data_IF_515453128097
#
_entry.id   IF_515453128097
#
_cell.length_a   1.000
_cell.length_b   1.000
_cell.length_c   1.000
_cell.angle_alpha   90.00
_cell.angle_beta   90.00
_cell.angle_gamma   90.00
#
_symmetry.space_group_name_H-M   'P 1'
#
loop_
_entity.id
_entity.type
_entity.pdbx_description
1 polymer ?
#
# COMPACT_ATOMS: atom_id res chain seq x y z
N UNK A 1 2.02 17.42 7.69
CA UNK A 1 2.69 18.31 6.76
C UNK A 1 2.17 19.33 6.39
N UNK A 2 2.10 20.78 6.85
CA UNK A 2 1.77 21.50 5.42
C UNK A 2 2.54 22.38 4.65
N UNK A 3 2.06 22.03 3.72
CA UNK A 3 2.55 22.57 2.24
C UNK A 3 2.40 24.05 1.95
N UNK A 4 3.61 25.22 2.40
CA UNK A 4 3.19 26.48 2.33
C UNK A 4 3.59 26.40 0.81
N UNK A 5 2.62 26.69 -0.25
CA UNK A 5 2.43 26.90 -1.65
C UNK A 5 3.63 28.60 -1.66
N UNK A 6 4.83 28.86 -1.66
CA UNK A 6 5.42 30.36 -1.56
C UNK A 6 5.21 30.92 -2.67
N UNK A 7 4.28 30.92 -3.99
CA UNK A 7 4.05 31.51 -4.70
C UNK A 7 2.97 32.55 -4.57
N UNK A 8 1.86 32.53 -3.55
CA UNK A 8 0.99 33.03 -2.88
C UNK A 8 0.76 33.73 -1.73
N UNK A 9 1.81 34.47 -1.17
CA UNK A 9 2.10 34.96 0.01
C UNK A 9 0.84 36.13 0.13
N UNK A 10 0.14 36.28 0.85
CA UNK A 10 -1.00 37.39 0.99
C UNK A 10 -0.49 38.82 1.61
N UNK A 11 1.09 38.64 2.01
CA UNK A 11 1.66 39.75 2.11
C UNK A 11 2.54 40.32 0.93
N UNK A 12 2.78 39.24 -0.12
CA UNK A 12 3.10 39.77 -1.63
C UNK A 12 1.95 40.48 -2.38
N UNK A 13 0.67 40.42 -2.32
CA UNK A 13 -0.07 40.81 -3.00
C UNK A 13 -0.34 42.46 -2.18
N UNK A 14 -0.33 42.66 -1.55
CA UNK A 14 -0.81 44.03 -0.50
C UNK A 14 0.65 44.90 -0.83
N UNK A 15 1.98 44.27 -0.96
CA UNK A 15 2.62 45.26 -1.49
C UNK A 15 2.47 45.51 -3.20
N UNK A 16 1.75 44.98 -4.27
CA UNK A 16 1.60 45.44 -5.24
C UNK A 16 0.17 46.14 -5.69
N UNK A 17 -0.42 46.01 -4.32
CA UNK A 17 -1.99 46.99 -4.86
C UNK A 17 -1.91 48.20 -3.70
N UNK A 18 -1.30 48.32 -2.71
CA UNK A 18 -1.14 49.65 -1.58
C UNK A 18 0.05 49.69 -0.89
N UNK A 19 1.46 49.87 -1.35
CA UNK A 19 2.21 49.29 -0.21
C UNK A 19 2.27 50.10 1.40
N UNK A 20 1.83 49.14 2.07
CA UNK A 20 2.20 50.26 3.73
C UNK A 20 3.43 50.94 3.96
N UNK A 21 3.24 51.74 5.01
CA UNK A 21 4.83 52.65 4.96
C UNK A 21 5.74 51.76 5.70
N UNK A 22 5.72 51.03 6.48
CA UNK A 22 6.33 49.71 7.44
C UNK A 22 5.95 48.40 6.74
N UNK A 23 6.50 47.76 5.85
CA UNK A 23 6.04 46.26 5.65
C UNK A 23 7.08 45.14 6.40
N UNK A 24 7.23 44.10 7.18
CA UNK A 24 7.97 42.67 7.47
C UNK A 24 7.31 41.98 7.32
N UNK A 25 8.38 41.56 6.31
CA UNK A 25 7.77 39.88 5.23
C UNK A 25 8.84 38.92 5.96
N UNK A 26 8.11 37.73 5.96
CA UNK A 26 9.48 36.73 6.27
C UNK A 26 9.30 35.56 5.10
N UNK A 27 10.69 35.26 5.26
CA UNK A 27 11.36 35.03 3.81
C UNK A 27 11.68 33.93 4.69
N UNK A 28 11.68 32.57 4.32
CA UNK A 28 12.50 31.42 4.37
C UNK A 28 13.52 31.55 3.67
N UNK A 29 15.08 31.60 3.87
CA UNK A 29 16.04 31.63 3.08
C UNK A 29 16.46 30.44 3.86
N UNK A 30 16.50 29.84 2.29
CA UNK A 30 16.50 27.84 2.03
C UNK A 30 18.25 27.72 1.81
N UNK A 31 18.81 28.93 1.18
CA UNK A 31 20.46 28.99 0.94
C UNK A 31 20.41 27.87 -0.27
N UNK A 32 19.38 27.39 -1.09
CA UNK A 32 19.74 26.42 -2.03
C UNK A 32 19.94 25.01 -1.22
N UNK A 33 19.02 25.17 -0.32
CA UNK A 33 18.72 24.03 -0.04
C UNK A 33 18.44 22.54 -0.75
N UNK A 34 18.72 21.60 -1.26
CA UNK A 34 18.01 20.69 -1.98
C UNK A 34 16.91 19.76 -1.30
N UNK A 35 15.44 20.06 -1.39
CA UNK A 35 14.27 18.92 -0.98
C UNK A 35 15.04 17.97 -1.35
N UNK A 36 15.15 17.09 -0.30
CA UNK A 36 15.13 15.58 -0.01
C UNK A 36 13.67 15.39 -0.28
N UNK A 37 13.18 14.51 -1.10
CA UNK A 37 12.47 13.76 -1.64
C UNK A 37 12.90 12.10 -1.58
N UNK A 38 11.81 11.51 -0.41
CA UNK A 38 11.73 10.49 0.33
C UNK A 38 11.01 9.54 -0.77
N UNK A 39 11.74 8.68 -1.48
CA UNK A 39 11.31 7.52 -2.08
C UNK A 39 10.92 6.42 -1.13
N UNK A 40 9.80 6.03 -0.97
CA UNK A 40 8.90 4.55 -0.56
C UNK A 40 10.05 3.76 -1.24
N UNK A 41 10.28 2.78 0.10
CA UNK A 41 10.55 1.63 -0.75
C UNK A 41 9.35 0.73 -0.60
N UNK A 42 9.61 -0.24 -1.88
CA UNK A 42 8.36 -0.81 -1.95
C UNK A 42 8.99 -2.11 -2.71
N UNK A 43 8.66 -3.66 -1.72
CA UNK A 43 8.95 -4.82 -2.04
C UNK A 43 8.15 -5.52 -2.83
N UNK A 44 7.75 -6.44 -3.88
CA UNK A 44 7.41 -6.85 -4.51
C UNK A 44 7.40 -8.38 -4.20
N UNK A 45 6.21 -9.65 -3.33
CA UNK A 45 6.60 -10.80 -2.83
C UNK A 45 5.92 -11.51 -3.83
N UNK A 46 6.39 -12.37 -4.23
CA UNK A 46 5.44 -13.28 -5.52
C UNK A 46 5.63 -14.79 -4.83
N UNK A 47 4.32 -15.54 -4.95
CA UNK A 47 4.58 -16.87 -4.12
C UNK A 47 3.15 -17.46 -4.37
N UNK A 48 3.15 -19.18 -4.56
CA UNK A 48 2.34 -19.63 -4.39
C UNK A 48 1.39 -20.00 -3.02
N UNK A 49 0.35 -19.17 -3.26
CA UNK A 49 -0.47 -18.69 -1.99
C UNK A 49 -1.88 -19.61 -2.62
N UNK A 50 -2.36 -19.60 -3.64
CA UNK A 50 -3.83 -20.27 -3.63
C UNK A 50 -4.11 -21.65 -3.73
N UNK A 51 -2.77 -22.64 -3.95
CA UNK A 51 -2.63 -23.88 -3.84
C UNK A 51 -4.11 -24.85 -5.06
N UNK A 52 -4.67 -25.27 -3.90
CA UNK A 52 -5.52 -26.48 -5.23
C UNK A 52 -7.22 -25.26 -5.25
N UNK A 53 -7.04 -24.26 -5.03
CA UNK A 53 -8.35 -23.24 -4.92
C UNK A 53 -8.70 -23.33 -6.10
N UNK A 54 -10.24 -23.40 -6.83
CA UNK A 54 -11.39 -23.38 -7.87
C UNK A 54 -11.38 -22.27 -8.26
N UNK A 55 -10.93 -21.08 -7.57
CA UNK A 55 -10.69 -20.03 -8.15
C UNK A 55 -9.83 -19.49 -8.58
N UNK A 56 -8.29 -20.17 -9.56
CA UNK A 56 -7.78 -19.68 -9.92
C UNK A 56 -7.72 -18.68 -11.46
N UNK A 57 -7.06 -17.84 -11.08
CA UNK A 57 -6.90 -16.88 -11.96
C UNK A 57 -5.45 -16.75 -12.93
N UNK A 58 -5.51 -16.94 -14.07
CA UNK A 58 -4.29 -16.69 -14.77
C UNK A 58 -3.56 -15.78 -14.30
N UNK A 59 -2.33 -15.71 -14.36
CA UNK A 59 -1.14 -14.83 -13.85
C UNK A 59 -0.98 -13.62 -14.26
N UNK A 60 -1.10 -13.55 -15.99
CA UNK A 60 -1.27 -12.71 -16.71
C UNK A 60 -2.58 -11.22 -15.79
N UNK A 61 -3.39 -12.22 -15.45
CA UNK A 61 -4.71 -11.36 -14.76
C UNK A 61 -4.55 -10.88 -13.46
N UNK A 62 -3.31 -11.37 -12.75
CA UNK A 62 -3.17 -10.98 -11.22
C UNK A 62 -2.34 -9.79 -10.85
N UNK A 63 -3.43 -9.09 -10.32
CA UNK A 63 -2.73 -7.68 -9.90
C UNK A 63 -2.12 -7.90 -8.66
N UNK A 64 -1.13 -7.39 -8.70
CA UNK A 64 -0.18 -6.83 -6.98
C UNK A 64 -1.31 -6.17 -6.09
N UNK A 65 -1.49 -6.66 -4.73
CA UNK A 65 -2.18 -6.17 -4.06
C UNK A 65 -1.26 -5.69 -3.00
N UNK A 66 -1.40 -4.41 -2.17
CA UNK A 66 -0.80 -3.98 -1.10
C UNK A 66 -1.20 -4.70 -0.10
N UNK A 67 -0.44 -5.13 0.98
CA UNK A 67 -0.25 -6.09 2.13
C UNK A 67 0.25 -5.23 3.18
N UNK A 68 -1.01 -5.29 4.14
CA UNK A 68 -0.72 -4.69 5.13
C UNK A 68 -0.67 -5.77 6.80
N UNK A 69 -0.78 -5.32 8.08
CA UNK A 69 -1.02 -6.20 8.81
C UNK A 69 -2.88 -6.31 9.31
N UNK A 70 -3.10 -4.72 8.70
CA UNK A 70 -4.52 -4.24 8.84
C UNK A 70 -5.43 -5.23 7.28
N UNK A 71 -5.06 -5.45 6.14
CA UNK A 71 -5.47 -5.98 5.33
C UNK A 71 -5.46 -7.06 5.45
N UNK A 72 -4.79 -7.83 5.72
CA UNK A 72 -4.28 -9.48 5.65
C UNK A 72 -5.45 -10.02 5.62
N UNK A 73 -6.29 -10.31 6.34
CA UNK A 73 -7.84 -10.74 6.20
C UNK A 73 -8.48 -10.57 5.05
N UNK A 74 -8.15 -9.43 4.56
CA UNK A 74 -9.18 -9.21 3.12
C UNK A 74 -8.80 -9.85 1.35
N UNK A 75 -7.26 -10.09 1.83
CA UNK A 75 -6.50 -10.69 1.20
C UNK A 75 -6.41 -12.32 1.40
N UNK A 76 -6.59 -12.55 2.27
CA UNK A 76 -6.96 -14.23 2.34
C UNK A 76 -8.06 -14.76 1.93
N UNK A 77 -9.08 -13.59 2.62
CA UNK A 77 -10.37 -13.86 1.44
C UNK A 77 -10.03 -13.98 -0.12
N UNK A 78 -9.64 -13.20 -0.52
CA UNK A 78 -9.89 -13.06 -2.19
C UNK A 78 -8.64 -13.94 -2.58
N UNK A 79 -7.75 -14.10 -2.47
CA UNK A 79 -7.35 -15.36 -2.83
C UNK A 79 -7.48 -17.64 -2.10
N UNK A 80 -8.40 -17.13 -1.30
CA UNK A 80 -9.32 -18.13 -0.88
C UNK A 80 -8.28 -19.71 -1.21
N UNK A 81 -7.26 -19.52 -0.53
CA UNK A 81 -6.64 -20.59 -0.15
C UNK A 81 -7.19 -21.75 0.09
N UNK A 82 -6.89 -22.90 -0.54
CA UNK A 82 -7.27 -24.42 -0.68
C UNK A 82 -5.98 -25.57 -0.46
N UNK A 83 -6.14 -26.76 0.00
CA UNK A 83 -5.10 -27.73 -0.03
C UNK A 83 -6.01 -28.72 -0.04
N UNK A 84 -6.02 -29.55 -1.27
CA UNK A 84 -6.30 -30.86 -1.34
C UNK A 84 -5.73 -32.04 -0.57
N UNK A 85 -6.10 -33.07 0.89
CA UNK A 85 -5.13 -33.59 0.75
C UNK A 85 -5.50 -35.01 1.06
N UNK A 86 -5.20 -36.03 0.58
CA UNK A 86 -5.15 -37.81 1.13
C UNK A 86 -3.85 -38.15 1.74
N UNK A 87 -5.11 -39.18 2.68
CA UNK A 87 -4.04 -39.73 3.86
C UNK A 87 -4.85 -40.67 3.82
N UNK A 88 -4.36 -41.82 4.49
CA UNK A 88 -4.45 -43.11 5.30
C UNK A 88 -4.92 -42.91 6.53
N UNK A 89 -6.51 -43.81 6.81
CA UNK A 89 -6.82 -43.46 8.24
C UNK A 89 -6.04 -44.67 9.12
N UNK A 90 -6.44 -44.47 10.42
CA UNK A 90 -5.68 -45.49 11.35
C UNK A 90 -6.39 -47.14 11.31
N UNK A 91 -7.57 -47.20 10.54
CA UNK A 91 -7.96 -48.59 9.72
C UNK A 91 -7.23 -49.03 8.25
N UNK A 92 -6.74 -48.25 7.91
CA UNK A 92 -5.92 -48.18 6.90
C UNK A 92 -6.59 -47.98 5.14
N UNK A 93 -7.79 -47.26 5.62
CA UNK A 93 -8.96 -46.68 4.83
C UNK A 93 -8.34 -45.38 3.60
N UNK A 94 -8.05 -45.18 2.76
CA UNK A 94 -8.27 -44.25 1.81
C UNK A 94 -9.20 -43.04 2.25
N UNK A 95 -8.48 -42.07 3.18
CA UNK A 95 -9.75 -41.09 2.63
C UNK A 95 -8.91 -39.63 2.32
N UNK A 96 -9.68 -38.52 2.62
CA UNK A 96 -9.33 -36.82 1.66
C UNK A 96 -10.51 -35.74 2.31
N UNK A 97 -9.49 -34.53 2.12
CA UNK A 97 -10.54 -33.67 3.16
C UNK A 97 -9.99 -32.55 1.97
N UNK A 98 -10.57 -32.16 2.12
CA UNK A 98 -10.20 -30.29 1.44
C UNK A 98 -10.07 -29.39 2.07
N UNK A 99 -9.25 -28.75 2.78
CA UNK A 99 -8.66 -27.32 3.87
C UNK A 99 -8.68 -26.48 3.02
N UNK A 100 -9.98 -25.50 3.55
CA UNK A 100 -10.03 -23.69 3.55
C UNK A 100 -9.80 -23.15 4.10
N UNK A 101 -8.77 -22.05 4.00
CA UNK A 101 -8.70 -21.19 4.75
C UNK A 101 -8.78 -19.94 4.47
N UNK A 102 -9.33 -18.92 5.24
CA UNK A 102 -10.15 -18.22 4.83
C UNK A 102 -9.17 -16.94 5.98
N UNK A 103 -8.95 -16.97 7.03
CA UNK A 103 -8.05 -16.29 8.00
C UNK A 103 -6.91 -16.89 8.65
N UNK A 104 -5.75 -16.33 9.12
CA UNK A 104 -4.70 -16.70 10.05
C UNK A 104 -5.21 -17.31 11.06
#
# INVERSE_FOLDING_TARGET
MFLVDTNASAQNLIAKNNPPRVQISYEVYTKGATLAVSLPFVAGIMADLAGTTPRAVDYKDRDFTQLDNDSFDQFMGRIAPSVNVAWTNAAGDPAGDTLAFATM
#
